data_IF_033614264246
#
_entry.id   IF_033614264246
#
_cell.length_a   1.000
_cell.length_b   1.000
_cell.length_c   1.000
_cell.angle_alpha   90.00
_cell.angle_beta   90.00
_cell.angle_gamma   90.00
#
_symmetry.space_group_name_H-M   'P 1'
#
loop_
_entity.id
_entity.type
_entity.pdbx_description
1 polymer ?
#
# COMPACT_ATOMS: atom_id res chain seq x y z
N UNK A 1 8.31 26.61 -33.37
CA UNK A 1 8.55 26.66 -31.84
C UNK A 1 7.62 24.85 -31.84
N UNK A 2 8.88 23.95 -31.65
CA UNK A 2 8.40 22.77 -31.17
C UNK A 2 8.07 23.32 -29.45
N UNK A 3 6.45 22.76 -29.34
CA UNK A 3 5.81 22.16 -28.10
C UNK A 3 6.84 21.48 -27.58
N UNK A 4 7.65 21.29 -26.70
CA UNK A 4 7.67 20.08 -25.69
C UNK A 4 6.60 19.90 -24.79
N UNK A 5 6.35 18.46 -25.33
CA UNK A 5 5.22 18.31 -24.90
C UNK A 5 6.13 17.39 -23.72
N UNK A 6 5.86 18.05 -22.51
CA UNK A 6 5.94 17.41 -21.25
C UNK A 6 6.34 15.73 -20.75
N UNK A 7 7.18 15.39 -21.77
CA UNK A 7 6.96 13.97 -21.36
C UNK A 7 6.52 13.12 -20.31
N UNK A 8 5.37 12.39 -20.06
CA UNK A 8 5.35 12.30 -18.97
C UNK A 8 6.02 10.97 -18.20
N UNK A 9 6.30 10.70 -16.93
CA UNK A 9 7.55 10.13 -16.13
C UNK A 9 7.88 8.99 -16.90
N UNK A 10 8.75 8.60 -17.77
CA UNK A 10 9.05 7.15 -18.40
C UNK A 10 9.57 6.21 -17.75
N UNK A 11 9.04 5.44 -17.04
CA UNK A 11 9.36 4.00 -16.27
C UNK A 11 9.93 3.07 -16.86
N UNK A 12 10.39 1.99 -16.19
CA UNK A 12 9.89 0.30 -16.68
C UNK A 12 9.06 -0.28 -15.76
N UNK A 13 8.58 -0.75 -16.33
CA UNK A 13 7.53 -1.70 -15.35
C UNK A 13 7.56 -2.74 -14.18
N UNK A 14 8.97 -2.83 -14.57
CA UNK A 14 10.12 -3.19 -13.52
C UNK A 14 10.19 -2.27 -12.36
N UNK A 15 10.64 -1.30 -12.66
CA UNK A 15 11.01 -0.51 -11.72
C UNK A 15 9.84 -0.10 -10.65
N UNK A 16 8.73 0.23 -11.45
CA UNK A 16 7.01 0.47 -11.02
C UNK A 16 6.68 -0.81 -10.00
N UNK A 17 6.96 -2.17 -10.74
CA UNK A 17 6.80 -3.61 -9.65
C UNK A 17 7.65 -3.16 -8.07
N UNK A 18 8.76 -3.08 -8.30
CA UNK A 18 10.00 -2.66 -6.62
C UNK A 18 9.16 -1.71 -6.21
N UNK A 19 8.89 -0.56 -7.04
CA UNK A 19 8.20 0.40 -6.31
C UNK A 19 6.88 0.11 -5.28
N UNK A 20 5.74 -0.37 -5.71
CA UNK A 20 4.73 -0.71 -5.56
C UNK A 20 4.98 -2.04 -4.15
N UNK A 21 5.55 -2.70 -4.39
CA UNK A 21 6.33 -3.51 -3.36
C UNK A 21 6.67 -3.22 -2.01
N UNK A 22 7.78 -2.37 -2.42
CA UNK A 22 8.28 -1.09 -1.21
C UNK A 22 7.12 -0.57 -0.33
N UNK A 23 6.29 0.36 -1.19
CA UNK A 23 5.17 1.18 -0.61
C UNK A 23 4.33 0.19 -0.26
N UNK A 24 3.78 -0.91 -0.82
CA UNK A 24 3.03 -2.06 -0.07
C UNK A 24 3.21 -2.63 1.03
N UNK A 25 4.85 -2.70 1.25
CA UNK A 25 5.08 -2.79 2.95
C UNK A 25 5.21 -1.64 3.90
N UNK A 26 4.99 -0.90 3.83
CA UNK A 26 4.78 0.52 4.26
C UNK A 26 3.53 0.64 4.31
N UNK A 27 2.08 0.78 3.61
CA UNK A 27 0.89 1.23 3.85
C UNK A 27 0.47 0.85 5.22
N UNK A 28 0.86 -0.05 6.40
CA UNK A 28 0.29 -0.39 7.34
C UNK A 28 0.70 0.77 8.37
N UNK A 29 1.84 1.60 7.82
CA UNK A 29 1.76 3.07 8.70
C UNK A 29 0.47 4.09 8.51
N UNK A 30 -0.36 4.14 6.99
CA UNK A 30 -0.68 4.91 6.57
C UNK A 30 -2.17 4.81 6.74
N UNK A 31 -3.05 5.07 7.19
CA UNK A 31 -4.46 5.10 6.82
C UNK A 31 -4.86 4.73 5.66
N UNK A 32 -4.72 6.14 4.91
CA UNK A 32 -4.86 6.53 3.11
C UNK A 32 -4.19 5.63 2.63
N UNK A 33 -2.91 4.95 2.72
CA UNK A 33 -1.68 4.71 1.62
C UNK A 33 -2.71 3.47 0.96
N UNK A 34 -3.40 2.95 1.13
CA UNK A 34 -4.17 1.98 0.21
C UNK A 34 -4.79 2.23 -0.87
N UNK A 35 -5.39 3.25 -0.74
CA UNK A 35 -6.10 4.64 -2.13
C UNK A 35 -4.87 4.64 -3.33
N UNK A 36 -3.66 5.19 -2.43
CA UNK A 36 -3.19 5.56 -3.34
C UNK A 36 -1.79 4.39 -4.59
N UNK A 37 -2.37 3.59 -4.21
CA UNK A 37 -1.26 2.22 -4.47
C UNK A 37 -2.18 1.49 -5.89
N UNK A 38 -3.59 1.80 -5.74
CA UNK A 38 -4.18 1.00 -6.67
C UNK A 38 -4.16 1.63 -7.96
N UNK A 39 -3.33 2.97 -8.26
CA UNK A 39 -3.47 3.58 -9.50
C UNK A 39 -2.25 2.90 -10.01
N UNK A 40 -1.02 2.63 -9.66
CA UNK A 40 0.50 2.08 -9.83
C UNK A 40 -0.18 0.80 -10.07
N UNK A 41 -0.52 0.05 -9.74
CA UNK A 41 -0.37 -1.54 -9.58
C UNK A 41 -1.24 -1.69 -11.08
N UNK A 42 -2.65 -1.47 -11.11
CA UNK A 42 -3.34 -1.31 -12.15
C UNK A 42 -2.52 -0.57 -13.40
N UNK A 43 -1.58 0.16 -13.47
CA UNK A 43 -1.29 0.60 -14.68
C UNK A 43 -0.11 -0.30 -15.01
N UNK A 44 0.84 -0.87 -14.11
CA UNK A 44 1.73 -1.45 -14.11
C UNK A 44 1.47 -3.28 -14.70
N UNK A 45 0.11 -3.45 -13.89
CA UNK A 45 -0.13 -4.70 -14.26
C UNK A 45 -0.46 -4.62 -15.85
N UNK A 46 -1.64 -3.70 -16.27
CA UNK A 46 -2.16 -3.56 -17.95
C UNK A 46 -0.75 -3.62 -18.52
N UNK A 47 0.32 -2.53 -18.11
CA UNK A 47 1.79 -2.37 -19.35
C UNK A 47 2.68 -3.91 -19.23
N UNK A 48 2.37 -4.47 -17.84
CA UNK A 48 3.15 -6.36 -17.98
C UNK A 48 2.29 -7.05 -19.09
N UNK A 49 1.20 -6.92 -18.74
CA UNK A 49 0.42 -7.81 -19.83
C UNK A 49 -0.02 -7.30 -21.59
N UNK A 50 0.19 -6.07 -21.77
CA UNK A 50 0.36 -6.05 -22.89
C UNK A 50 1.71 -5.92 -23.53
N UNK A 51 3.47 -5.67 -22.97
CA UNK A 51 4.48 -5.09 -23.37
C UNK A 51 5.09 -5.63 -23.02
N UNK A 52 4.98 -6.94 -21.74
CA UNK A 52 6.25 -7.45 -20.98
C UNK A 52 7.02 -6.74 -19.85
N UNK A 53 7.79 -6.90 -18.66
CA UNK A 53 8.31 -6.35 -18.30
C UNK A 53 9.30 -5.06 -18.05
N UNK A 54 9.94 -5.27 -19.25
CA UNK A 54 11.03 -4.26 -19.27
C UNK A 54 11.04 -3.20 -20.30
N UNK A 55 9.65 -3.32 -20.63
CA UNK A 55 9.06 -2.35 -21.34
C UNK A 55 9.13 -0.84 -20.62
N UNK A 56 9.46 0.55 -20.77
CA UNK A 56 9.13 1.14 -20.47
C UNK A 56 7.30 1.62 -20.48
N UNK A 57 6.77 2.62 -19.65
CA UNK A 57 5.36 3.00 -19.40
C UNK A 57 5.26 4.18 -19.48
N UNK A 58 4.77 5.09 -19.79
CA UNK A 58 4.33 6.29 -19.17
C UNK A 58 3.52 6.36 -18.05
N UNK A 59 4.13 6.89 -16.85
CA UNK A 59 3.31 7.10 -15.79
C UNK A 59 1.58 7.90 -15.77
N UNK A 60 0.56 7.76 -15.35
CA UNK A 60 -0.58 8.63 -15.13
C UNK A 60 0.10 10.01 -14.37
N UNK A 61 -0.40 11.05 -14.60
CA UNK A 61 -0.96 12.12 -13.71
C UNK A 61 -1.43 12.20 -12.41
N UNK A 62 -2.44 11.02 -12.03
CA UNK A 62 -2.49 10.73 -11.07
C UNK A 62 -1.93 10.08 -10.35
N UNK A 63 -1.00 9.02 -10.62
CA UNK A 63 -0.29 8.07 -9.94
C UNK A 63 1.20 9.01 -9.86
N UNK A 64 1.66 10.02 -10.34
CA UNK A 64 2.89 11.06 -10.10
C UNK A 64 2.20 11.51 -8.93
N UNK A 65 1.15 11.96 -8.65
CA UNK A 65 0.36 12.81 -7.43
C UNK A 65 0.33 12.14 -6.53
N UNK A 66 0.11 10.52 -6.87
CA UNK A 66 0.35 10.06 -5.52
C UNK A 66 1.83 9.27 -5.32
N UNK A 67 2.70 9.05 -6.08
CA UNK A 67 4.10 9.41 -5.66
C UNK A 67 4.28 10.58 -5.13
N UNK A 68 4.34 11.46 -4.85
CA UNK A 68 4.31 13.08 -4.70
C UNK A 68 3.53 12.87 -3.26
N UNK A 69 2.62 12.22 -2.52
CA UNK A 69 1.75 12.42 -1.87
C UNK A 69 2.49 11.10 -0.04
N UNK A 70 3.23 10.30 -1.10
CA UNK A 70 3.99 9.03 -0.22
C UNK A 70 5.39 10.09 -0.27
N UNK A 71 5.67 10.48 -1.11
CA UNK A 71 7.50 10.96 -0.72
C UNK A 71 7.19 12.39 0.54
N UNK A 72 5.80 12.97 0.23
CA UNK A 72 5.62 13.80 1.62
C UNK A 72 5.67 13.66 2.72
N UNK A 73 4.79 12.20 2.75
CA UNK A 73 4.63 11.51 4.45
C UNK A 73 5.45 10.58 4.58
N UNK A 74 6.62 10.26 3.98
CA UNK A 74 8.30 9.67 4.05
C UNK A 74 8.87 10.64 5.02
N UNK A 75 8.70 11.70 3.96
CA UNK A 75 9.58 13.25 4.87
C UNK A 75 9.32 13.03 5.69
N UNK A 76 8.15 13.59 6.67
CA UNK A 76 7.43 13.87 7.53
C UNK A 76 7.55 12.89 8.49
N UNK A 77 7.37 11.40 8.11
CA UNK A 77 7.33 10.33 8.92
C UNK A 77 9.10 9.98 9.46
N UNK A 78 10.02 10.10 8.72
CA UNK A 78 11.47 10.18 8.86
C UNK A 78 12.06 10.67 10.42
N UNK A 79 11.25 12.04 10.46
CA UNK A 79 11.28 12.77 11.81
C UNK A 79 10.76 12.22 13.38
N UNK A 80 9.37 11.50 12.22
CA UNK A 80 8.75 10.86 13.62
C UNK A 80 9.02 9.40 14.17
N UNK A 81 9.52 9.12 13.17
CA UNK A 81 10.23 7.36 13.89
C UNK A 81 11.54 7.43 14.99
N UNK A 82 12.57 8.51 14.47
CA UNK A 82 13.96 8.55 15.21
C UNK A 82 13.25 9.18 16.43
N UNK A 83 12.14 10.04 16.71
CA UNK A 83 12.25 10.87 17.97
C UNK A 83 11.11 9.49 18.89
N UNK A 84 10.32 8.90 17.74
CA UNK A 84 9.37 7.61 18.49
C UNK A 84 9.67 6.16 18.11
N UNK A 85 11.10 5.49 18.00
CA UNK A 85 11.14 4.57 18.88
C UNK A 85 11.33 4.42 20.13
N UNK A 86 10.10 3.57 20.72
CA UNK A 86 9.61 4.16 22.36
C UNK A 86 10.81 3.45 22.88
N UNK A 87 11.11 4.60 23.83
CA UNK A 87 11.86 4.91 25.02
C UNK A 87 11.25 4.02 25.84
N UNK A 88 10.46 3.38 25.51
CA UNK A 88 9.36 2.59 26.66
C UNK A 88 9.05 1.23 26.15
N UNK A 89 10.09 0.41 25.60
CA UNK A 89 10.52 -1.20 26.31
C UNK A 89 10.86 -1.09 27.73
N UNK A 90 11.11 -0.18 28.37
CA UNK A 90 11.86 -0.25 29.63
C UNK A 90 10.39 -0.87 30.41
N UNK A 91 10.18 -1.87 30.67
CA UNK A 91 9.38 -2.20 31.41
C UNK A 91 9.17 -1.48 33.16
N UNK A 92 9.04 -1.05 33.56
CA UNK A 92 8.90 -0.24 34.69
C UNK A 92 7.08 -0.35 35.21
N UNK A 93 7.02 -1.64 36.23
CA UNK A 93 5.96 -1.64 36.38
C UNK A 93 5.83 -0.86 37.41
N UNK A 94 4.93 0.30 37.30
CA UNK A 94 4.19 0.52 38.84
C UNK A 94 3.41 1.57 38.25
N UNK A 95 1.94 1.64 39.10
CA UNK A 95 0.26 1.18 38.74
C UNK A 95 0.26 2.99 39.27
N UNK A 96 -0.50 3.50 37.80
CA UNK A 96 -1.84 4.49 38.27
C UNK A 96 -2.56 4.88 37.60
N UNK A 97 -3.88 4.70 37.60
CA UNK A 97 -5.08 4.61 36.67
C UNK A 97 -5.88 6.31 36.42
N UNK A 98 -5.03 6.67 35.44
CA UNK A 98 -5.72 7.75 34.92
C UNK A 98 -5.97 7.74 33.38
N UNK A 99 -6.86 6.94 32.72
CA UNK A 99 -7.58 7.70 31.61
C UNK A 99 -7.32 8.90 30.32
N UNK A 100 -6.31 8.68 30.43
CA UNK A 100 -6.11 8.86 28.52
C UNK A 100 -5.59 8.17 27.56
N UNK A 101 -6.71 7.77 26.83
CA UNK A 101 -6.32 6.59 25.74
C UNK A 101 -5.60 8.06 24.54
N UNK A 102 -4.54 7.86 24.02
CA UNK A 102 -3.73 8.94 23.66
C UNK A 102 -4.15 8.34 21.92
N UNK A 103 -4.18 9.48 21.21
CA UNK A 103 -4.75 9.62 19.84
C UNK A 103 -4.28 8.30 19.03
N UNK A 104 -2.28 8.05 19.48
CA UNK A 104 -1.84 7.11 18.48
C UNK A 104 -2.30 5.95 18.66
N UNK A 105 -2.75 5.37 20.32
CA UNK A 105 -2.98 4.24 20.30
C UNK A 105 -4.61 3.67 19.96
N UNK A 106 -5.10 4.73 19.65
CA UNK A 106 -6.56 4.43 19.22
C UNK A 106 -6.19 4.05 17.50
N UNK A 107 -5.52 4.85 16.92
CA UNK A 107 -4.90 5.00 15.75
C UNK A 107 -4.54 3.59 15.07
N UNK A 108 -3.59 2.89 16.31
CA UNK A 108 -3.02 1.61 15.92
C UNK A 108 -3.53 0.45 16.25
N UNK A 109 -4.75 0.32 16.99
CA UNK A 109 -5.53 -0.43 17.61
C UNK A 109 -6.87 -0.16 16.20
N UNK A 110 -7.45 1.15 15.95
CA UNK A 110 -8.36 0.90 14.01
C UNK A 110 -7.57 0.63 13.32
N UNK A 111 -6.62 0.28 13.20
CA UNK A 111 -5.33 0.06 11.88
C UNK A 111 -5.48 -1.78 12.11
N UNK A 112 -5.23 -2.46 13.38
CA UNK A 112 -5.48 -4.07 13.42
C UNK A 112 -6.79 -4.48 13.59
N UNK A 113 -7.97 -3.19 13.66
CA UNK A 113 -9.10 -3.80 13.41
C UNK A 113 -9.50 -3.91 12.07
N UNK A 114 -8.84 -2.50 11.41
CA UNK A 114 -8.81 -2.91 9.81
C UNK A 114 -8.14 -4.23 9.06
N UNK A 115 -7.14 -4.41 9.62
CA UNK A 115 -6.53 -5.42 9.36
C UNK A 115 -7.03 -6.89 9.47
N UNK A 116 -7.48 -6.94 10.34
CA UNK A 116 -8.14 -7.84 10.99
C UNK A 116 -9.49 -8.76 10.03
N UNK A 117 -10.62 -7.28 9.58
CA UNK A 117 -11.31 -7.69 8.91
C UNK A 117 -11.50 -6.91 7.33
N UNK A 118 -9.90 -7.10 6.73
CA UNK A 118 -9.49 -7.18 5.56
C UNK A 118 -9.18 -8.55 5.46
N UNK A 119 -8.44 -9.24 6.19
CA UNK A 119 -7.88 -10.21 6.09
C UNK A 119 -9.12 -11.21 5.74
N UNK A 120 -10.22 -11.19 6.58
CA UNK A 120 -11.40 -11.92 6.09
C UNK A 120 -11.95 -11.56 5.33
N UNK A 121 -12.26 -10.51 4.70
CA UNK A 121 -12.70 -10.68 3.54
C UNK A 121 -12.32 -11.33 2.32
N UNK A 122 -10.33 -11.30 1.99
CA UNK A 122 -9.36 -11.53 1.20
C UNK A 122 -9.69 -13.29 1.64
N UNK A 123 -9.64 -13.50 3.14
CA UNK A 123 -9.74 -15.09 2.90
C UNK A 123 -11.25 -15.85 2.62
N UNK A 124 -12.28 -15.13 2.46
CA UNK A 124 -13.97 -15.20 1.84
C UNK A 124 -13.73 -15.15 0.24
N UNK A 125 -13.04 -14.26 -0.09
CA UNK A 125 -12.59 -14.17 -1.57
C UNK A 125 -12.23 -14.86 -2.26
N UNK A 126 -10.83 -15.75 -1.43
CA UNK A 126 -9.96 -16.97 -1.90
C UNK A 126 -10.90 -18.05 -1.96
N UNK A 127 -11.76 -18.05 -1.11
CA UNK A 127 -12.84 -19.23 -0.65
C UNK A 127 -13.49 -19.77 -1.78
N UNK A 128 -14.13 -18.72 -2.23
CA UNK A 128 -15.24 -18.52 -3.50
C UNK A 128 -14.54 -18.68 -4.41
N UNK A 129 -13.62 -17.93 -4.46
CA UNK A 129 -12.66 -18.28 -6.24
C UNK A 129 -12.65 -19.70 -6.39
N UNK A 130 -11.90 -20.08 -5.32
CA UNK A 130 -11.58 -21.77 -5.20
C UNK A 130 -12.91 -22.73 -5.52
N UNK A 131 -14.08 -22.39 -5.06
CA UNK A 131 -15.40 -22.84 -5.45
C UNK A 131 -15.42 -23.20 -6.76
N UNK A 132 -15.74 -21.60 -7.10
CA UNK A 132 -16.30 -21.92 -8.47
C UNK A 132 -15.14 -22.61 -9.99
N UNK A 133 -13.81 -22.69 -9.06
CA UNK A 133 -12.55 -23.30 -10.21
C UNK A 133 -12.72 -24.70 -9.75
N UNK A 134 -13.25 -24.98 -9.07
CA UNK A 134 -13.98 -26.59 -8.85
C UNK A 134 -15.31 -27.17 -9.58
N UNK A 135 -16.08 -26.34 -9.41
CA UNK A 135 -17.54 -26.50 -10.05
C UNK A 135 -17.28 -26.88 -11.71
N UNK A 136 -16.20 -25.52 -12.33
CA UNK A 136 -16.00 -25.21 -13.78
C UNK A 136 -14.97 -26.65 -14.01
N UNK A 137 -14.33 -27.19 -12.88
CA UNK A 137 -13.39 -28.39 -13.51
C UNK A 137 -14.19 -29.69 -13.34
N UNK A 138 -15.78 -29.85 -12.58
CA UNK A 138 -16.10 -30.96 -12.82
C UNK A 138 -17.54 -30.69 -13.73
N UNK A 139 -17.91 -30.00 -14.11
CA UNK A 139 -18.38 -30.12 -15.00
C UNK A 139 -18.08 -30.09 -16.61
N UNK A 140 -16.65 -30.54 -16.83
CA UNK A 140 -15.67 -30.78 -18.10
C UNK A 140 -15.35 -32.60 -17.73
N UNK A 141 -15.57 -33.50 -17.17
CA UNK A 141 -15.23 -34.42 -17.46
C UNK A 141 -16.92 -35.22 -17.11
#
# INVERSE_FOLDING_TARGET
>A
MRRQIKTGMEITVKQTAKLVGKLNYLRLQFYEASLFLNTMDHQKAQAARLRKWNTTMTMNKTAITDINWWIAKLKVNSSVQLLQIPQQMTMSTDAAPSGLVSPLKKELEMIAMAHRTWNKRQAKLTSYIRETDKENREVLD
#
